data_IF_654496636433
#
_entry.id   IF_654496636433
#
_cell.length_a   1.000
_cell.length_b   1.000
_cell.length_c   1.000
_cell.angle_alpha   90.00
_cell.angle_beta   90.00
_cell.angle_gamma   90.00
#
_symmetry.space_group_name_H-M   'P 1'
#
loop_
_entity.id
_entity.type
_entity.pdbx_description
1 polymer ?
#
# COMPACT_ATOMS: atom_id res chain seq x y z
N UNK A 1 22.31 18.61 28.12
CA UNK A 1 21.50 18.88 26.78
C UNK A 1 20.68 17.74 26.44
N UNK A 2 19.55 17.59 27.16
CA UNK A 2 18.66 16.47 26.52
C UNK A 2 17.85 16.69 25.53
N UNK A 3 17.62 16.49 24.06
CA UNK A 3 16.92 17.00 23.08
C UNK A 3 15.96 15.88 22.56
N UNK A 4 14.58 15.96 23.41
CA UNK A 4 13.72 15.44 23.16
C UNK A 4 12.83 16.13 22.05
N UNK A 5 13.10 15.10 21.04
CA UNK A 5 12.06 16.01 19.46
C UNK A 5 10.71 15.46 19.47
N UNK A 6 9.89 15.61 19.75
CA UNK A 6 8.23 15.59 19.74
C UNK A 6 7.42 15.42 18.70
N UNK A 7 7.18 14.40 17.96
CA UNK A 7 6.94 13.89 16.77
C UNK A 7 5.66 14.97 16.17
N UNK A 8 6.12 15.64 15.60
CA UNK A 8 4.29 16.66 14.92
C UNK A 8 3.81 16.04 13.54
N UNK A 9 2.96 15.77 13.48
CA UNK A 9 2.12 15.59 12.45
C UNK A 9 1.50 14.07 12.13
N UNK A 10 0.00 13.81 12.04
CA UNK A 10 -1.00 13.59 11.01
C UNK A 10 -2.28 13.66 11.61
N UNK A 11 -2.85 14.40 11.81
CA UNK A 11 -4.73 14.17 12.52
C UNK A 11 -5.41 14.29 11.38
N UNK A 12 -5.85 13.46 10.46
CA UNK A 12 -6.57 13.09 8.78
C UNK A 12 -7.88 13.21 9.70
N UNK A 13 -8.53 13.93 9.95
CA UNK A 13 -10.20 14.02 9.67
C UNK A 13 -11.05 12.36 9.39
N UNK A 14 -11.39 11.98 9.67
CA UNK A 14 -12.38 10.99 9.28
C UNK A 14 -14.02 11.52 9.61
N UNK A 15 -14.09 11.89 8.69
CA UNK A 15 -15.43 12.57 8.51
C UNK A 15 -16.65 11.06 7.74
N UNK A 16 -16.71 10.27 8.81
CA UNK A 16 -17.72 9.08 8.30
C UNK A 16 -19.45 9.54 8.35
N UNK A 17 -20.00 10.11 7.38
CA UNK A 17 -21.69 10.30 7.55
C UNK A 17 -21.98 8.86 7.51
N UNK A 18 -22.73 8.91 8.68
CA UNK A 18 -23.57 8.03 8.92
C UNK A 18 -25.61 8.98 8.57
N UNK A 19 -25.50 7.99 7.21
CA UNK A 19 -26.91 8.13 7.30
C UNK A 19 -27.43 6.70 7.40
N UNK A 20 -28.34 6.50 8.63
CA UNK A 20 -29.24 5.26 8.69
C UNK A 20 -30.62 5.75 8.29
N UNK A 21 -30.76 5.17 7.11
CA UNK A 21 -32.32 5.51 6.90
C UNK A 21 -33.23 4.48 7.78
N UNK A 22 -34.80 5.14 8.34
CA UNK A 22 -35.29 4.77 9.38
C UNK A 22 -35.41 3.13 8.98
N UNK A 23 -36.05 2.40 9.96
CA UNK A 23 -36.53 0.91 9.80
C UNK A 23 -38.04 1.26 10.58
N UNK A 24 -39.69 1.42 9.78
CA UNK A 24 -40.47 1.09 10.21
C UNK A 24 -40.73 -0.37 10.77
N UNK A 25 -40.97 -0.99 11.70
CA UNK A 25 -41.32 -1.87 13.04
C UNK A 25 -42.95 -1.50 12.41
N UNK A 26 -43.46 -2.66 12.00
CA UNK A 26 -44.81 -3.31 11.86
C UNK A 26 -45.94 -2.56 13.16
N UNK A 27 -46.56 -2.36 13.60
CA UNK A 27 -47.89 -3.20 14.30
C UNK A 27 -48.89 -3.12 13.68
N UNK A 28 -49.86 -4.04 14.00
CA UNK A 28 -51.50 -4.20 13.32
C UNK A 28 -52.60 -3.15 13.51
N UNK A 29 -53.35 -3.35 12.49
CA UNK A 29 -54.49 -3.46 12.97
C UNK A 29 -55.30 -3.37 11.66
N UNK A 30 -56.24 -4.35 10.72
CA UNK A 30 -57.31 -3.78 10.09
C UNK A 30 -57.88 -4.21 8.77
N UNK A 31 -58.85 -5.33 8.58
CA UNK A 31 -59.40 -6.61 7.51
C UNK A 31 -59.10 -5.38 6.44
N UNK A 32 -58.25 -6.39 5.39
CA UNK A 32 -59.17 -6.39 3.46
C UNK A 32 -58.08 -7.48 2.91
N UNK A 33 -59.06 -8.18 1.94
CA UNK A 33 -58.33 -9.38 1.22
C UNK A 33 -57.37 -8.48 0.30
N UNK A 34 -56.60 -9.08 -0.23
CA UNK A 34 -56.07 -8.75 -1.57
C UNK A 34 -56.26 -10.51 -2.46
N UNK A 35 -56.15 -10.15 -3.64
CA UNK A 35 -56.04 -11.27 -4.09
C UNK A 35 -54.56 -11.17 -4.51
N UNK A 36 -54.40 -12.70 -5.11
CA UNK A 36 -53.25 -13.54 -5.64
C UNK A 36 -52.66 -12.73 -6.81
N UNK A 37 -51.69 -11.52 -6.61
CA UNK A 37 -50.91 -11.10 -7.88
C UNK A 37 -49.64 -11.65 -7.95
N UNK A 38 -49.46 -12.91 -8.47
CA UNK A 38 -47.90 -13.33 -8.61
C UNK A 38 -46.86 -12.31 -8.47
N UNK A 39 -46.12 -13.04 -7.57
CA UNK A 39 -44.59 -11.92 -6.77
C UNK A 39 -43.40 -12.38 -7.88
N UNK A 40 -43.65 -12.68 -9.33
CA UNK A 40 -42.24 -13.43 -9.68
C UNK A 40 -41.46 -12.73 -10.03
N UNK A 41 -41.56 -11.34 -10.44
CA UNK A 41 -40.79 -9.93 -10.98
C UNK A 41 -39.77 -9.21 -10.32
N UNK A 42 -39.57 -9.44 -8.81
CA UNK A 42 -39.01 -9.15 -8.00
C UNK A 42 -37.59 -9.46 -8.32
N UNK A 43 -37.67 -11.22 -7.95
CA UNK A 43 -36.40 -11.31 -8.08
C UNK A 43 -35.40 -11.46 -9.19
N UNK A 44 -35.47 -10.95 -10.03
CA UNK A 44 -35.26 -10.65 -11.78
C UNK A 44 -34.20 -9.41 -11.62
N UNK A 45 -35.28 -8.45 -11.01
CA UNK A 45 -34.60 -6.86 -10.75
C UNK A 45 -33.83 -6.98 -9.90
N UNK A 46 -34.10 -7.55 -8.34
CA UNK A 46 -33.20 -7.46 -7.53
C UNK A 46 -31.97 -8.32 -8.02
N UNK A 47 -31.45 -9.71 -8.67
CA UNK A 47 -30.22 -10.31 -9.35
C UNK A 47 -29.66 -9.19 -10.41
N UNK A 48 -30.01 -8.26 -11.08
CA UNK A 48 -29.74 -7.14 -11.75
C UNK A 48 -29.07 -6.66 -11.31
N UNK A 49 -29.32 -5.88 -10.52
CA UNK A 49 -29.70 -4.50 -9.50
C UNK A 49 -27.89 -5.03 -8.47
N UNK A 50 -27.73 -6.22 -7.85
CA UNK A 50 -26.75 -6.49 -7.47
C UNK A 50 -25.45 -7.08 -8.33
N UNK A 51 -25.80 -7.66 -9.63
CA UNK A 51 -24.84 -7.47 -10.89
C UNK A 51 -23.92 -6.44 -11.21
N UNK A 52 -24.98 -5.56 -11.42
CA UNK A 52 -24.63 -4.17 -11.88
C UNK A 52 -24.18 -3.01 -10.65
N UNK A 53 -23.88 -3.55 -9.69
CA UNK A 53 -23.42 -3.36 -8.14
C UNK A 53 -22.11 -3.74 -8.07
N UNK A 54 -21.50 -5.39 -8.54
CA UNK A 54 -20.56 -6.08 -7.99
C UNK A 54 -19.90 -5.50 -9.09
N UNK A 55 -20.15 -5.47 -10.57
CA UNK A 55 -19.10 -4.73 -11.78
C UNK A 55 -19.05 -2.96 -11.54
N UNK A 56 -19.64 -2.04 -11.06
CA UNK A 56 -19.18 -0.67 -10.68
C UNK A 56 -18.07 -1.05 -9.45
N UNK A 57 -18.20 -1.69 -8.23
CA UNK A 57 -17.09 -2.52 -7.86
C UNK A 57 -16.19 -2.66 -8.32
N UNK A 58 -15.85 -3.63 -9.26
CA UNK A 58 -14.57 -4.55 -10.10
C UNK A 58 -14.19 -3.24 -10.04
N UNK A 59 -14.81 -2.67 -11.40
CA UNK A 59 -14.41 -1.17 -11.80
C UNK A 59 -14.17 -0.45 -11.51
N UNK A 60 -14.32 0.20 -10.21
CA UNK A 60 -13.68 0.74 -9.10
C UNK A 60 -11.83 0.36 -8.58
N UNK A 61 -12.30 -0.71 -8.10
CA UNK A 61 -10.95 -1.48 -7.80
C UNK A 61 -9.83 -1.80 -8.84
N UNK A 62 -10.74 -1.62 -9.82
CA UNK A 62 -9.45 -1.73 -10.76
C UNK A 62 -9.05 -0.67 -11.20
N UNK A 63 -9.88 0.89 -11.54
CA UNK A 63 -8.82 2.16 -11.53
C UNK A 63 -8.10 2.50 -10.65
N UNK A 64 -8.27 1.89 -9.33
CA UNK A 64 -7.77 2.06 -8.34
C UNK A 64 -6.09 1.96 -8.29
N UNK A 65 -6.53 0.39 -8.28
CA UNK A 65 -5.26 -0.51 -8.41
C UNK A 65 -4.06 -0.04 -9.57
N UNK A 66 -4.67 0.51 -10.42
CA UNK A 66 -3.60 0.71 -11.95
C UNK A 66 -3.11 2.04 -11.82
N UNK A 67 -3.89 3.31 -10.49
CA UNK A 67 -3.08 4.36 -9.96
C UNK A 67 -2.22 4.18 -8.93
N UNK A 68 -2.46 3.07 -7.97
CA UNK A 68 -1.64 2.48 -7.09
C UNK A 68 -0.28 1.63 -7.68
N UNK A 69 -0.80 1.00 -8.58
CA UNK A 69 0.62 0.41 -9.36
C UNK A 69 2.01 1.07 -10.26
N UNK A 70 0.81 2.21 -10.81
CA UNK A 70 1.74 3.20 -11.26
C UNK A 70 2.84 3.73 -10.37
N UNK A 71 2.35 4.25 -8.94
CA UNK A 71 2.68 5.07 -7.92
C UNK A 71 3.60 3.88 -7.30
N UNK A 72 3.61 3.08 -6.97
CA UNK A 72 4.49 1.87 -6.33
C UNK A 72 5.58 1.80 -7.70
N UNK A 73 5.27 1.30 -8.75
CA UNK A 73 6.23 1.40 -9.94
C UNK A 73 7.30 2.40 -10.00
N UNK A 74 6.29 3.59 -10.14
CA UNK A 74 7.26 4.71 -10.03
C UNK A 74 8.26 5.08 -8.88
N UNK A 75 8.05 4.96 -7.46
CA UNK A 75 8.82 5.17 -6.51
C UNK A 75 9.94 3.99 -6.60
N UNK A 76 9.52 2.56 -7.05
CA UNK A 76 10.61 1.12 -6.96
C UNK A 76 11.76 1.58 -8.06
N UNK A 77 11.81 2.08 -9.11
CA UNK A 77 12.18 2.71 -9.88
C UNK A 77 13.52 3.84 -9.62
N UNK A 78 12.57 4.97 -9.09
CA UNK A 78 13.42 5.87 -8.18
C UNK A 78 14.59 5.10 -7.18
N UNK A 79 13.77 4.06 -6.49
CA UNK A 79 14.86 3.76 -5.27
C UNK A 79 15.89 2.24 -6.13
N UNK A 80 16.01 1.69 -7.13
CA UNK A 80 16.71 1.71 -8.11
C UNK A 80 17.71 2.55 -8.30
N UNK A 81 17.29 3.36 -9.26
CA UNK A 81 18.22 4.63 -9.63
C UNK A 81 19.27 5.29 -8.53
N UNK A 82 18.93 5.20 -7.25
CA UNK A 82 19.40 5.70 -5.93
C UNK A 82 19.96 4.17 -5.83
N UNK A 83 20.24 3.31 -5.88
CA UNK A 83 20.88 1.85 -5.27
C UNK A 83 21.92 1.91 -6.40
N UNK A 84 21.86 2.21 -7.72
CA UNK A 84 22.91 2.29 -8.94
C UNK A 84 24.00 3.50 -8.47
N UNK A 85 23.24 4.65 -8.31
CA UNK A 85 24.37 5.78 -7.88
C UNK A 85 25.18 5.28 -6.81
N UNK A 86 24.97 5.12 -5.76
CA UNK A 86 25.63 4.97 -4.34
C UNK A 86 26.07 3.80 -4.56
N UNK A 87 26.26 2.61 -5.84
CA UNK A 87 26.78 1.53 -6.36
C UNK A 87 28.11 1.97 -7.33
N UNK A 88 27.59 3.33 -7.74
CA UNK A 88 28.85 3.63 -8.47
C UNK A 88 29.63 4.81 -7.55
N UNK A 89 29.35 5.63 -6.65
CA UNK A 89 30.04 6.00 -5.74
C UNK A 89 30.73 5.00 -4.83
N UNK A 90 30.15 3.91 -4.35
CA UNK A 90 30.71 2.55 -3.91
C UNK A 90 32.32 2.29 -4.58
N UNK A 91 31.78 2.56 -5.75
CA UNK A 91 33.76 1.93 -6.55
C UNK A 91 34.49 2.71 -6.63
N UNK A 92 33.89 4.14 -6.56
CA UNK A 92 34.79 5.44 -6.45
C UNK A 92 35.82 5.48 -5.47
N UNK A 93 34.96 5.41 -4.08
CA UNK A 93 35.89 5.13 -3.02
C UNK A 93 36.56 4.11 -2.46
N UNK A 94 36.31 2.56 -3.13
CA UNK A 94 36.94 1.84 -3.15
C UNK A 94 38.60 1.40 -3.99
N UNK A 95 38.12 2.70 -5.10
CA UNK A 95 39.24 2.86 -6.12
C UNK A 95 40.24 3.86 -5.27
N UNK A 96 40.00 4.38 -4.16
CA UNK A 96 40.55 5.46 -3.48
C UNK A 96 40.97 4.92 -1.98
N UNK A 97 40.81 3.15 -2.41
CA UNK A 97 41.12 2.78 -1.05
C UNK A 97 40.58 2.57 0.42
N UNK A 98 39.49 3.08 0.35
CA UNK A 98 38.15 3.16 1.19
C UNK A 98 37.33 1.78 1.41
N UNK A 99 37.42 1.33 2.51
CA UNK A 99 36.69 -0.05 2.58
C UNK A 99 34.97 0.06 2.86
N UNK A 100 34.25 -0.44 1.48
CA UNK A 100 32.53 -0.16 0.84
C UNK A 100 31.99 -1.94 1.66
N UNK A 101 32.88 -2.64 2.08
CA UNK A 101 32.15 -3.96 2.14
C UNK A 101 30.88 -4.05 2.82
N UNK A 102 30.63 -2.91 4.08
CA UNK A 102 29.45 -2.96 4.77
C UNK A 102 28.33 -1.97 3.72
N UNK A 103 28.66 -0.67 3.14
CA UNK A 103 28.03 -0.17 2.34
C UNK A 103 27.32 -1.03 1.23
N UNK A 104 27.91 -1.96 0.43
CA UNK A 104 27.50 -2.92 -0.23
C UNK A 104 26.74 -4.03 0.07
N UNK A 105 26.47 -4.63 1.12
CA UNK A 105 26.08 -5.38 1.99
C UNK A 105 24.61 -4.14 2.42
N UNK A 106 24.48 -2.99 2.70
CA UNK A 106 23.53 -2.43 2.88
C UNK A 106 22.42 -2.04 1.72
N UNK A 107 23.18 -2.05 0.04
CA UNK A 107 22.66 -2.15 -1.13
C UNK A 107 21.96 -3.15 -1.30
N UNK A 108 22.47 -4.66 -1.03
CA UNK A 108 22.17 -5.56 -1.07
C UNK A 108 21.03 -6.01 -0.56
N UNK A 109 20.87 -5.40 0.89
CA UNK A 109 19.90 -5.65 1.74
C UNK A 109 18.55 -5.15 1.26
N UNK A 110 18.82 -3.80 0.69
CA UNK A 110 18.03 -2.90 0.15
C UNK A 110 16.82 -3.02 -1.28
N UNK A 111 17.77 -4.43 -1.52
CA UNK A 111 17.26 -4.48 -3.24
C UNK A 111 16.53 -5.58 -2.45
N UNK A 112 16.87 -6.23 -1.70
CA UNK A 112 16.08 -8.01 -1.17
C UNK A 112 14.44 -6.87 -0.63
N UNK A 113 14.31 -5.92 0.34
CA UNK A 113 13.54 -5.11 0.48
C UNK A 113 12.03 -4.97 -0.59
N UNK A 114 13.28 -4.34 -1.68
CA UNK A 114 12.40 -3.96 -3.15
C UNK A 114 11.39 -5.44 -3.73
N UNK A 115 12.67 -6.17 -3.64
CA UNK A 115 12.18 -7.58 -4.51
C UNK A 115 10.42 -7.85 -3.14
N UNK A 116 11.02 -7.82 -1.97
CA UNK A 116 9.79 -7.79 -0.63
C UNK A 116 8.22 -7.89 -1.18
N UNK A 117 9.10 -5.97 -1.44
CA UNK A 117 7.68 -4.98 -1.54
C UNK A 117 6.52 -5.54 -2.73
N UNK A 118 7.30 -5.78 -3.92
CA UNK A 118 6.48 -6.17 -5.00
C UNK A 118 6.00 -7.30 -4.79
N UNK A 119 6.47 -8.60 -4.14
CA UNK A 119 5.70 -9.80 -3.88
C UNK A 119 4.55 -9.56 -3.01
N UNK A 120 4.52 -8.66 -1.72
CA UNK A 120 3.76 -8.10 -0.91
C UNK A 120 2.85 -7.05 -1.55
N UNK A 121 2.87 -6.56 -2.67
CA UNK A 121 1.95 -5.27 -3.42
C UNK A 121 1.31 -6.25 -4.66
N UNK A 122 1.99 -7.27 -5.04
CA UNK A 122 1.29 -8.28 -6.09
C UNK A 122 -0.28 -9.05 -4.75
N UNK A 123 0.63 -9.43 -3.57
CA UNK A 123 -0.78 -9.53 -2.94
C UNK A 123 -1.33 -9.03 -2.47
N UNK A 124 -1.30 -7.54 -2.18
CA UNK A 124 -2.33 -6.77 -2.19
C UNK A 124 -3.21 -6.44 -3.18
N UNK A 125 -2.61 -6.63 -4.17
CA UNK A 125 -3.43 -6.63 -5.46
C UNK A 125 -4.16 -7.87 -5.51
N UNK A 126 -4.09 -8.91 -5.44
CA UNK A 126 -4.65 -10.37 -5.82
C UNK A 126 -5.96 -10.03 -4.53
N UNK A 127 -5.66 -9.60 -3.24
CA UNK A 127 -6.68 -9.13 -2.71
C UNK A 127 -7.97 -8.58 -2.87
N UNK A 128 -7.20 -7.41 -3.38
CA UNK A 128 -8.66 -5.98 -3.52
C UNK A 128 -9.03 -6.82 -4.74
N UNK A 129 -8.62 -7.63 -5.62
CA UNK A 129 -9.32 -7.89 -6.88
C UNK A 129 -10.25 -8.94 -6.39
N UNK A 130 -10.35 -9.88 -5.00
CA UNK A 130 -11.13 -11.01 -4.77
C UNK A 130 -12.20 -10.15 -3.98
N UNK A 131 -12.28 -8.92 -3.62
CA UNK A 131 -13.23 -8.16 -2.48
C UNK A 131 -14.58 -8.00 -2.89
N UNK A 132 -14.69 -7.85 -4.45
CA UNK A 132 -15.97 -7.92 -5.01
C UNK A 132 -16.46 -9.51 -4.51
N UNK A 133 -16.34 -10.98 -4.63
CA UNK A 133 -16.61 -11.88 -4.15
C UNK A 133 -16.96 -12.09 -2.78
N UNK A 134 -16.08 -11.49 -2.68
CA UNK A 134 -16.04 -12.10 -0.87
C UNK A 134 -17.50 -12.08 -0.26
N UNK A 135 -17.54 -12.98 0.70
CA UNK A 135 -19.34 -12.61 1.68
C UNK A 135 -19.21 -12.01 2.22
N UNK A 136 -18.13 -11.42 2.68
CA UNK A 136 -17.73 -10.15 3.88
C UNK A 136 -16.57 -9.02 2.94
N UNK A 137 -17.29 -8.28 2.23
CA UNK A 137 -16.86 -7.34 1.61
C UNK A 137 -16.17 -6.73 2.71
N UNK A 138 -16.40 -5.95 3.94
CA UNK A 138 -16.16 -5.13 4.61
C UNK A 138 -14.62 -5.84 5.46
N UNK A 139 -14.74 -6.85 5.16
CA UNK A 139 -13.87 -7.95 6.48
C UNK A 139 -12.43 -7.99 4.77
N UNK A 140 -13.04 -8.47 4.12
CA UNK A 140 -11.79 -8.58 2.66
C UNK A 140 -11.29 -6.95 2.28
N UNK A 141 -11.90 -6.28 2.37
CA UNK A 141 -11.03 -5.02 1.98
C UNK A 141 -10.42 -3.98 3.11
N UNK A 142 -10.74 -4.58 4.30
CA UNK A 142 -9.65 -4.42 5.56
C UNK A 142 -8.52 -5.10 5.28
N UNK A 143 -8.50 -6.66 5.13
CA UNK A 143 -7.50 -7.58 4.97
C UNK A 143 -6.40 -6.93 3.71
N UNK A 144 -7.29 -6.66 2.60
CA UNK A 144 -6.20 -5.86 1.39
C UNK A 144 -5.74 -5.36 1.68
N UNK A 145 -5.90 -3.65 2.45
CA UNK A 145 -5.84 -2.59 3.02
C UNK A 145 -4.23 -3.07 4.08
N UNK A 146 -4.40 -4.19 4.55
CA UNK A 146 -3.36 -4.53 5.85
C UNK A 146 -2.18 -5.22 4.72
N UNK A 147 -2.40 -5.91 3.90
CA UNK A 147 -1.55 -6.21 3.00
C UNK A 147 -1.22 -4.90 2.38
N UNK A 148 -1.30 -4.19 1.85
CA UNK A 148 -1.36 -2.82 0.90
C UNK A 148 -0.02 -1.97 1.86
N UNK A 149 -0.50 -1.83 3.29
CA UNK A 149 0.91 -1.57 4.65
C UNK A 149 1.98 -1.70 4.49
N UNK A 150 2.01 -3.40 4.42
CA UNK A 150 2.82 -4.07 4.40
C UNK A 150 3.96 -3.38 3.51
N UNK A 151 3.60 -3.60 2.24
CA UNK A 151 4.15 -3.31 1.06
C UNK A 151 4.96 -2.09 0.85
N UNK A 152 3.88 -1.20 1.44
CA UNK A 152 4.94 0.34 1.87
C UNK A 152 5.63 0.53 3.07
N UNK A 153 5.38 -0.52 3.93
CA UNK A 153 6.63 -0.51 5.13
C UNK A 153 8.10 -1.16 4.76
N UNK A 154 8.14 -1.71 3.66
CA UNK A 154 9.09 -2.40 3.32
C UNK A 154 9.66 -1.28 1.98
N UNK A 155 9.10 -0.88 1.68
CA UNK A 155 9.95 0.56 0.29
C UNK A 155 10.00 1.32 1.52
N UNK A 156 9.66 1.70 2.63
CA UNK A 156 10.20 2.70 3.55
C UNK A 156 11.84 2.20 3.79
N UNK A 157 11.50 0.79 4.97
CA UNK A 157 12.67 0.23 4.71
C UNK A 157 13.98 0.15 4.17
N UNK A 158 13.57 -0.34 2.65
CA UNK A 158 14.95 0.34 1.60
C UNK A 158 14.91 1.38 1.59
N UNK A 159 14.30 2.45 1.43
CA UNK A 159 14.73 4.03 1.50
C UNK A 159 15.55 4.39 2.74
N UNK A 160 14.96 3.61 3.59
CA UNK A 160 16.06 4.10 4.55
C UNK A 160 17.71 3.41 4.91
N UNK A 161 17.50 2.14 4.17
CA UNK A 161 18.82 1.13 4.11
C UNK A 161 19.84 1.85 3.36
N UNK A 162 18.89 2.37 2.15
CA UNK A 162 19.53 3.41 1.06
C UNK A 162 20.22 4.23 1.76
N UNK A 163 19.69 5.32 2.76
CA UNK A 163 20.19 6.68 3.42
C UNK A 163 21.05 6.45 4.04
N UNK A 164 21.13 5.42 4.94
CA UNK A 164 22.18 4.77 5.79
C UNK A 164 23.44 4.53 5.30
N UNK A 165 23.24 3.85 4.03
CA UNK A 165 24.37 3.24 3.39
C UNK A 165 24.95 4.61 2.73
N UNK A 166 24.08 5.25 2.05
CA UNK A 166 25.06 6.80 1.60
C UNK A 166 26.16 7.78 2.83
N UNK A 167 25.14 7.47 3.90
CA UNK A 167 25.69 8.21 5.22
C UNK A 167 27.01 7.40 5.14
N UNK A 168 27.15 5.83 5.49
CA UNK A 168 28.72 5.33 5.62
C UNK A 168 29.33 5.42 4.79
N UNK A 169 29.09 5.70 3.35
CA UNK A 169 29.28 5.60 1.83
C UNK A 169 30.42 7.71 2.28
N UNK A 170 29.69 8.58 2.82
CA UNK A 170 30.21 9.90 2.99
C UNK A 170 31.06 9.48 4.09
N UNK A 171 31.28 9.01 5.06
CA UNK A 171 31.99 8.59 5.75
C UNK A 171 33.04 8.02 5.65
N UNK A 172 33.26 7.12 5.09
CA UNK A 172 34.49 6.46 4.80
C UNK A 172 35.43 7.62 3.71
N UNK A 173 34.69 8.07 2.36
CA UNK A 173 35.17 8.81 1.41
C UNK A 173 35.96 10.35 2.03
N UNK A 174 35.53 10.77 3.54
CA UNK A 174 35.82 11.15 4.43
C UNK A 174 37.26 10.52 5.17
N UNK A 175 37.15 9.50 5.33
CA UNK A 175 38.38 9.14 6.34
C UNK A 175 39.19 8.96 5.28
N UNK A 176 39.10 8.54 3.82
CA UNK A 176 40.26 8.40 2.79
C UNK A 176 40.52 9.65 2.49
N UNK A 177 40.01 10.53 2.26
CA UNK A 177 40.38 12.25 2.08
C UNK A 177 41.57 12.48 3.12
N UNK A 178 41.14 12.21 4.33
CA UNK A 178 42.13 12.82 4.96
C UNK A 178 43.38 12.17 5.60
N UNK A 179 43.36 10.83 5.19
CA UNK A 179 44.95 10.16 4.75
C UNK A 179 45.83 10.57 3.68
N UNK A 180 45.37 11.90 2.41
CA UNK A 180 46.33 11.80 1.43
C UNK A 180 46.80 13.35 2.02
N UNK A 181 46.17 14.28 3.37
CA UNK A 181 47.01 15.30 3.47
C UNK A 181 48.25 14.93 4.53
#
# INVERSE_FOLDING_TARGET
MKKKTQSIAALITASVLVMAIAVPAAALQGAAKPEVRSTSTTSAAAGQAADTRAANLRNRIENVLRARKARFDAIAANLQKRQARVEVLAGKVEALGGDVAQVRTMIQESTRLLEQARVQEQACVSAFKAVPEAENKGVAFRAARAEGRKAVELMKQSRIQLRTATQELARIAEGVAATEE
#
